data_IF_388311316997
#
_entry.id   IF_388311316997
#
_cell.length_a   1.000
_cell.length_b   1.000
_cell.length_c   1.000
_cell.angle_alpha   90.00
_cell.angle_beta   90.00
_cell.angle_gamma   90.00
#
_symmetry.space_group_name_H-M   'P 1'
#
loop_
_entity.id
_entity.type
_entity.pdbx_description
1 polymer ?
#
# COMPACT_ATOMS: atom_id res chain seq x y z
N UNK A 1 -15.31 55.49 -16.21
CA UNK A 1 -14.14 54.08 -16.44
C UNK A 1 -12.88 53.67 -15.58
N UNK A 2 -13.30 53.96 -14.08
CA UNK A 2 -12.28 53.88 -13.05
C UNK A 2 -12.62 52.87 -12.13
N UNK A 3 -14.00 52.82 -12.00
CA UNK A 3 -14.46 51.55 -10.69
C UNK A 3 -14.12 50.56 -11.39
N UNK A 4 -14.75 50.20 -12.53
CA UNK A 4 -14.72 48.21 -12.73
C UNK A 4 -12.77 47.83 -12.62
N UNK A 5 -12.14 48.25 -12.77
CA UNK A 5 -11.01 48.38 -12.39
C UNK A 5 -10.72 47.96 -11.01
N UNK A 6 -10.96 48.66 -9.79
CA UNK A 6 -10.81 48.24 -8.25
C UNK A 6 -11.61 46.54 -7.82
N UNK A 7 -12.51 46.33 -8.52
CA UNK A 7 -12.84 45.40 -7.60
C UNK A 7 -12.29 43.98 -8.15
N UNK A 8 -11.47 44.22 -9.96
CA UNK A 8 -11.11 42.87 -10.03
C UNK A 8 -9.34 42.62 -9.35
N UNK A 9 -9.15 43.85 -8.64
CA UNK A 9 -7.65 43.60 -7.54
C UNK A 9 -8.01 43.17 -6.54
N UNK A 10 -9.39 43.29 -5.77
CA UNK A 10 -9.85 42.87 -4.45
C UNK A 10 -10.09 41.28 -4.51
N UNK A 11 -10.58 41.05 -5.63
CA UNK A 11 -11.29 39.94 -5.72
C UNK A 11 -9.85 38.63 -5.74
N UNK A 12 -8.65 39.24 -6.24
CA UNK A 12 -7.56 38.59 -6.74
C UNK A 12 -6.89 38.28 -5.33
N UNK A 13 -7.22 39.56 -4.49
CA UNK A 13 -6.33 39.12 -3.27
C UNK A 13 -6.74 38.92 -2.04
N UNK A 14 -8.18 38.49 -2.33
CA UNK A 14 -9.30 38.05 -1.38
C UNK A 14 -8.89 35.95 -1.57
N UNK A 15 -8.25 35.67 -3.06
CA UNK A 15 -8.34 34.06 -3.33
C UNK A 15 -7.10 34.10 -3.07
N UNK A 16 -6.10 34.63 -2.96
CA UNK A 16 -4.53 34.96 -2.81
C UNK A 16 -4.38 34.72 -1.32
N UNK A 17 -5.20 35.39 -0.09
CA UNK A 17 -5.21 35.40 1.93
C UNK A 17 -6.18 34.27 1.96
N UNK A 18 -6.77 33.23 1.20
CA UNK A 18 -7.76 31.80 2.02
C UNK A 18 -6.91 30.86 1.55
N UNK A 19 -5.82 30.41 1.07
CA UNK A 19 -5.29 29.63 1.04
C UNK A 19 -4.41 29.10 2.32
N UNK A 20 -5.29 29.22 3.55
CA UNK A 20 -4.39 28.57 4.74
C UNK A 20 -2.46 28.83 5.34
N UNK A 21 -2.92 30.61 5.03
CA UNK A 21 -1.34 30.97 6.27
C UNK A 21 -1.74 30.35 7.55
N UNK A 22 -1.48 29.42 8.00
CA UNK A 22 -0.49 29.77 9.70
C UNK A 22 0.03 28.15 9.75
N UNK A 23 0.58 27.49 8.99
CA UNK A 23 1.58 26.62 9.29
C UNK A 23 2.64 27.06 8.39
N UNK A 24 3.53 27.39 9.20
CA UNK A 24 5.13 28.05 9.07
C UNK A 24 5.80 27.82 7.95
N UNK A 25 5.81 28.95 6.81
CA UNK A 25 6.66 29.07 5.63
C UNK A 25 7.69 29.23 5.77
N UNK A 26 8.35 28.84 6.75
CA UNK A 26 10.18 28.25 7.03
C UNK A 26 9.89 26.77 7.17
N UNK A 27 8.39 25.94 7.27
CA UNK A 27 8.99 24.18 7.06
C UNK A 27 9.07 23.99 6.24
N UNK A 28 9.16 24.48 4.86
CA UNK A 28 8.77 24.09 2.95
C UNK A 28 10.31 23.43 2.67
N UNK A 29 11.24 24.94 2.94
CA UNK A 29 12.70 25.30 2.82
C UNK A 29 13.93 23.84 3.31
N UNK A 30 13.27 22.96 4.11
CA UNK A 30 14.49 22.40 4.94
C UNK A 30 14.24 21.01 4.61
N UNK A 31 13.20 20.56 3.92
CA UNK A 31 12.73 18.91 3.97
C UNK A 31 13.80 18.76 3.00
N UNK A 32 14.70 17.04 3.06
CA UNK A 32 15.69 16.74 2.64
C UNK A 32 17.34 17.62 2.85
N UNK A 33 17.54 18.69 3.62
CA UNK A 33 18.95 19.09 4.11
C UNK A 33 19.54 18.16 4.74
N UNK A 34 21.29 18.29 4.70
CA UNK A 34 21.79 17.27 5.27
C UNK A 34 21.33 17.16 7.07
N UNK A 35 21.26 18.62 7.52
CA UNK A 35 20.75 18.57 8.96
C UNK A 35 19.40 18.11 9.20
N UNK A 36 18.59 17.95 8.58
CA UNK A 36 17.18 17.75 8.20
C UNK A 36 17.32 16.20 8.48
N UNK A 37 18.09 15.56 7.47
CA UNK A 37 17.88 14.18 7.45
C UNK A 37 18.79 13.30 9.27
N UNK A 38 19.97 14.24 9.03
CA UNK A 38 20.83 13.44 10.64
C UNK A 38 19.76 13.81 11.51
N UNK A 39 19.31 14.95 11.57
CA UNK A 39 18.00 14.97 12.76
C UNK A 39 16.58 14.11 12.60
N UNK A 40 16.30 13.55 11.29
CA UNK A 40 15.38 11.93 11.58
C UNK A 40 16.16 11.43 11.77
N UNK A 41 16.92 10.94 11.46
CA UNK A 41 17.97 9.53 12.05
C UNK A 41 18.74 9.84 13.74
N UNK A 42 18.35 10.77 14.32
CA UNK A 42 19.17 11.07 15.70
C UNK A 42 18.94 10.17 16.94
N UNK A 43 17.40 9.68 16.94
CA UNK A 43 16.81 8.82 17.62
C UNK A 43 17.42 7.20 17.63
N UNK A 44 18.07 7.01 16.34
CA UNK A 44 18.26 5.36 15.85
C UNK A 44 19.71 5.14 16.16
N UNK A 45 20.43 5.99 15.68
CA UNK A 45 22.08 6.16 16.14
C UNK A 45 22.02 6.53 17.21
N UNK A 46 21.68 6.89 17.92
CA UNK A 46 22.03 6.90 19.41
C UNK A 46 21.85 5.79 20.55
N UNK A 47 22.82 5.77 21.16
CA UNK A 47 23.51 4.49 21.94
C UNK A 47 23.64 3.30 20.69
N UNK A 48 24.39 3.82 19.13
CA UNK A 48 24.85 2.77 18.82
C UNK A 48 24.19 1.89 17.83
N UNK A 49 22.78 2.56 17.86
CA UNK A 49 21.54 1.90 17.12
C UNK A 49 20.80 0.71 18.10
N UNK A 50 21.40 0.80 19.11
CA UNK A 50 20.18 -0.42 20.14
C UNK A 50 19.05 0.61 20.69
N UNK A 51 19.01 2.03 20.04
CA UNK A 51 17.56 2.48 20.54
C UNK A 51 17.86 3.22 21.66
N UNK A 52 16.73 4.54 22.16
CA UNK A 52 16.61 4.64 23.32
C UNK A 52 14.77 5.02 23.72
N UNK A 53 14.48 4.35 23.20
CA UNK A 53 13.09 4.36 23.56
C UNK A 53 12.77 3.12 24.76
N UNK A 54 12.26 3.37 25.73
CA UNK A 54 11.57 2.30 26.75
C UNK A 54 10.62 1.90 25.73
N UNK A 55 9.41 2.49 24.50
CA UNK A 55 8.89 1.49 23.51
C UNK A 55 9.40 0.69 22.51
N UNK A 56 8.94 -0.51 22.39
CA UNK A 56 9.32 -1.06 21.27
C UNK A 56 9.36 -0.51 19.97
N UNK A 57 8.22 0.20 19.77
CA UNK A 57 8.16 1.01 18.43
C UNK A 57 7.47 2.04 18.70
N UNK A 58 7.41 3.22 17.74
CA UNK A 58 6.73 4.59 17.27
C UNK A 58 5.77 4.38 16.28
N UNK A 59 5.04 4.90 16.33
CA UNK A 59 3.53 4.62 15.11
C UNK A 59 3.21 6.10 14.82
N UNK A 60 3.35 6.65 13.66
CA UNK A 60 3.05 8.32 13.27
C UNK A 60 1.52 7.96 12.35
N UNK A 61 0.21 8.44 12.99
CA UNK A 61 -0.71 8.37 12.12
C UNK A 61 -0.52 9.26 11.25
N UNK A 62 -0.98 9.04 9.59
CA UNK A 62 -1.05 9.32 8.30
C UNK A 62 -2.71 9.53 7.89
N UNK A 63 -3.08 9.77 7.06
CA UNK A 63 -3.91 10.29 6.25
C UNK A 63 -4.65 9.79 4.78
N UNK A 64 -3.70 8.83 4.73
CA UNK A 64 -3.83 7.62 2.93
C UNK A 64 -3.46 6.76 3.85
N UNK A 65 -4.47 5.63 3.08
CA UNK A 65 -4.78 4.31 3.76
C UNK A 65 -3.18 3.42 2.50
N UNK A 66 -2.30 3.58 3.53
CA UNK A 66 -0.66 3.05 3.03
C UNK A 66 0.16 2.91 4.29
N UNK A 67 0.48 2.12 4.53
CA UNK A 67 1.07 2.17 5.56
C UNK A 67 3.00 1.51 5.10
N UNK A 68 3.55 2.27 6.20
CA UNK A 68 4.83 2.05 5.93
C UNK A 68 5.39 1.50 7.34
N UNK A 69 5.96 0.43 7.15
CA UNK A 69 6.62 -0.70 8.12
C UNK A 69 8.12 -0.45 8.18
N UNK A 70 8.97 -0.09 9.14
CA UNK A 70 10.35 -0.28 9.15
C UNK A 70 11.09 -0.57 10.63
N UNK A 71 10.69 -1.94 10.18
CA UNK A 71 11.15 -2.80 11.45
C UNK A 71 12.65 -2.81 12.12
N UNK A 72 13.72 -2.34 11.00
CA UNK A 72 14.70 -2.61 11.46
C UNK A 72 16.03 -1.63 11.35
N UNK A 73 15.05 -0.58 11.52
CA UNK A 73 15.70 0.71 11.94
C UNK A 73 16.66 0.91 13.24
N UNK A 74 16.73 0.48 13.96
CA UNK A 74 17.70 -0.25 15.18
C UNK A 74 18.10 -1.76 14.88
N UNK A 75 19.10 -2.49 15.79
CA UNK A 75 19.46 -3.19 15.79
C UNK A 75 18.35 -4.54 16.12
N UNK A 76 18.05 -5.71 15.66
CA UNK A 76 17.63 -6.55 15.91
C UNK A 76 18.19 -7.84 16.91
N UNK A 77 17.43 -8.18 17.73
CA UNK A 77 18.08 -9.30 18.56
C UNK A 77 17.49 -10.54 17.84
N UNK A 78 18.47 -11.28 17.71
CA UNK A 78 18.32 -12.75 16.90
C UNK A 78 18.91 -13.95 17.08
N UNK A 79 18.97 -14.95 17.53
CA UNK A 79 19.47 -15.74 17.97
C UNK A 79 20.74 -16.04 18.67
N UNK A 80 20.28 -14.94 19.85
CA UNK A 80 20.87 -14.79 20.83
C UNK A 80 22.48 -13.99 20.57
N UNK A 81 21.89 -13.27 19.28
CA UNK A 81 23.24 -12.05 18.99
C UNK A 81 22.56 -10.88 18.43
N UNK A 82 23.06 -9.38 17.94
CA UNK A 82 22.64 -8.39 17.67
C UNK A 82 22.61 -8.39 16.11
N UNK A 83 21.71 -8.37 15.04
CA UNK A 83 22.23 -7.80 13.79
C UNK A 83 22.04 -6.31 13.26
N UNK A 84 23.02 -6.20 12.61
CA UNK A 84 22.87 -4.75 12.05
C UNK A 84 21.94 -4.36 11.75
N UNK A 85 21.14 -2.65 12.22
CA UNK A 85 20.40 -1.74 11.53
C UNK A 85 20.55 -1.59 10.14
N UNK A 86 19.07 -1.41 9.60
CA UNK A 86 19.08 -1.14 8.40
C UNK A 86 19.26 0.43 8.70
N UNK A 87 20.53 1.09 8.81
CA UNK A 87 20.79 2.40 9.20
C UNK A 87 20.25 3.00 7.86
N UNK A 88 19.40 4.31 8.39
CA UNK A 88 18.48 5.40 7.59
C UNK A 88 17.22 4.97 6.97
N UNK A 89 16.66 3.85 7.30
CA UNK A 89 15.61 3.43 6.96
C UNK A 89 14.21 4.07 7.79
N UNK A 90 14.78 4.03 9.41
CA UNK A 90 14.08 5.27 9.74
C UNK A 90 13.45 6.76 9.44
N UNK A 91 14.89 7.24 9.14
CA UNK A 91 15.00 8.85 8.60
C UNK A 91 14.13 8.63 7.38
N UNK A 92 13.99 8.24 6.33
CA UNK A 92 13.13 7.78 5.17
C UNK A 92 11.83 7.68 5.81
N UNK A 93 11.40 6.64 6.43
CA UNK A 93 10.24 6.63 6.92
C UNK A 93 9.65 7.37 7.27
N UNK A 94 10.13 8.27 8.19
CA UNK A 94 9.97 9.37 8.43
C UNK A 94 9.47 10.78 7.98
N UNK A 95 10.58 10.48 6.83
CA UNK A 95 10.56 11.63 5.01
C UNK A 95 9.27 11.71 4.64
N UNK A 96 9.53 10.30 4.16
CA UNK A 96 8.27 9.51 3.50
C UNK A 96 6.39 9.82 4.22
N UNK A 97 6.64 9.85 5.56
CA UNK A 97 5.33 9.99 6.32
C UNK A 97 4.94 11.83 5.42
N UNK A 98 6.30 12.66 6.00
CA UNK A 98 5.93 13.95 6.18
C UNK A 98 5.76 14.63 3.96
N UNK A 99 6.10 14.11 3.39
CA UNK A 99 5.92 13.58 2.00
C UNK A 99 4.28 13.46 1.72
N UNK A 100 4.23 12.23 2.05
CA UNK A 100 2.79 11.89 1.32
C UNK A 100 1.71 11.27 2.31
N UNK A 101 1.91 11.83 3.54
CA UNK A 101 0.82 11.27 4.60
C UNK A 101 0.87 10.29 4.76
N UNK A 102 1.39 8.83 4.55
CA UNK A 102 1.41 7.48 4.80
C UNK A 102 1.39 7.23 6.15
N UNK A 103 0.33 6.45 6.69
CA UNK A 103 0.92 5.96 8.35
C UNK A 103 2.42 5.29 8.54
N UNK A 104 3.29 5.58 8.84
CA UNK A 104 3.98 4.91 9.29
C UNK A 104 4.28 4.22 11.08
N UNK A 105 5.29 3.07 11.02
CA UNK A 105 5.63 2.22 12.60
C UNK A 105 6.61 2.20 12.32
N UNK A 106 7.66 2.21 12.87
CA UNK A 106 9.29 1.65 12.94
C UNK A 106 9.72 1.21 14.63
N UNK A 107 10.64 0.05 14.33
CA UNK A 107 11.26 -0.03 15.94
C UNK A 107 11.95 1.17 16.41
N UNK A 108 11.56 1.27 18.13
CA UNK A 108 12.52 1.71 18.60
C UNK A 108 13.59 1.40 19.88
N UNK A 109 13.06 0.12 19.86
CA UNK A 109 14.46 -0.65 20.61
C UNK A 109 14.98 -1.76 20.18
N UNK A 110 15.93 -2.69 20.63
CA UNK A 110 16.08 -3.84 20.38
C UNK A 110 15.67 -5.37 20.04
N UNK A 111 14.77 -4.96 20.80
CA UNK A 111 13.39 -6.07 21.11
C UNK A 111 12.75 -6.96 20.10
N UNK A 112 13.98 -8.16 19.80
CA UNK A 112 13.64 -9.46 18.86
C UNK A 112 13.91 -8.82 17.18
N UNK A 113 12.92 -9.35 16.61
CA UNK A 113 13.30 -9.43 14.91
C UNK A 113 11.60 -9.93 14.07
N UNK A 114 11.28 -8.83 13.87
CA UNK A 114 10.29 -8.78 13.07
C UNK A 114 9.97 -10.21 11.52
N UNK A 115 11.24 -10.35 11.22
CA UNK A 115 11.45 -10.94 10.52
C UNK A 115 12.26 -12.25 10.42
N UNK A 116 11.76 -12.89 11.55
CA UNK A 116 12.35 -13.79 12.11
C UNK A 116 12.23 -14.47 13.79
N UNK A 117 10.05 -14.24 13.27
CA UNK A 117 9.60 -14.62 14.09
C UNK A 117 8.25 -14.68 13.50
N UNK A 118 7.31 -16.01 14.39
CA UNK A 118 5.89 -16.17 14.03
C UNK A 118 5.16 -15.76 15.42
N UNK A 119 5.71 -14.83 16.52
CA UNK A 119 4.47 -15.04 17.39
C UNK A 119 4.04 -13.52 17.12
N UNK A 120 3.16 -12.84 17.79
CA UNK A 120 2.44 -11.90 17.63
C UNK A 120 3.04 -11.25 18.93
N UNK A 121 4.01 -10.23 18.25
CA UNK A 121 4.64 -9.00 18.87
C UNK A 121 4.02 -8.01 19.36
N UNK A 122 4.27 -6.98 19.96
CA UNK A 122 4.26 -5.64 20.16
C UNK A 122 3.76 -5.03 19.15
N UNK A 123 5.20 -4.52 18.14
CA UNK A 123 4.99 -5.00 16.79
C UNK A 123 3.69 -5.10 16.01
N UNK A 124 3.50 -6.23 15.82
CA UNK A 124 2.32 -6.91 14.90
C UNK A 124 1.33 -6.95 15.35
N UNK A 125 1.29 -6.91 16.85
CA UNK A 125 0.15 -6.43 17.64
C UNK A 125 -0.31 -5.13 17.11
N UNK A 126 0.14 -4.11 17.07
CA UNK A 126 0.03 -2.59 16.38
C UNK A 126 0.00 -2.34 15.13
N UNK A 127 0.17 -3.28 14.28
CA UNK A 127 -0.33 -3.35 12.74
C UNK A 127 -1.50 -3.64 12.72
N UNK A 128 -1.80 -4.92 13.02
CA UNK A 128 -3.29 -5.35 12.93
C UNK A 128 -4.23 -3.87 13.40
N UNK A 129 -3.90 -3.35 14.33
CA UNK A 129 -4.34 -2.33 14.91
C UNK A 129 -4.85 -0.86 14.21
N UNK A 130 -3.61 -1.24 13.37
CA UNK A 130 -3.27 -0.06 12.61
C UNK A 130 -4.11 -0.61 11.13
N UNK A 131 -4.12 -1.24 10.99
CA UNK A 131 -4.69 -2.56 9.36
C UNK A 131 -6.49 -2.10 9.87
N UNK A 132 -6.59 -2.81 11.03
CA UNK A 132 -8.11 -2.34 11.45
C UNK A 132 -8.39 -1.03 11.32
N UNK A 133 -8.29 -0.36 12.31
CA UNK A 133 -8.57 1.23 12.32
C UNK A 133 -8.98 2.13 11.50
N UNK A 134 -7.89 1.73 9.76
CA UNK A 134 -7.11 2.32 8.83
C UNK A 134 -7.69 2.17 7.79
N UNK A 135 -8.29 1.15 7.80
CA UNK A 135 -8.61 0.68 6.30
C UNK A 135 -7.24 0.72 5.14
N UNK A 136 -5.93 -0.09 5.75
CA UNK A 136 -4.88 0.25 4.94
C UNK A 136 -5.21 -0.64 3.45
N UNK A 137 -4.90 -0.52 2.09
CA UNK A 137 -4.80 -0.99 1.59
C UNK A 137 -3.60 -1.64 0.62
N UNK A 138 -2.21 -0.82 0.72
CA UNK A 138 -0.99 -1.30 0.75
C UNK A 138 0.01 -1.29 1.66
N UNK A 139 1.21 -2.12 2.43
CA UNK A 139 1.74 -2.20 3.34
C UNK A 139 2.76 -1.92 2.66
N UNK A 140 4.02 -1.27 2.46
CA UNK A 140 5.55 -1.05 2.43
C UNK A 140 6.27 -1.52 4.28
N UNK A 141 7.00 -2.59 3.13
CA UNK A 141 7.73 -2.91 4.35
C UNK A 141 9.49 -2.65 3.96
N UNK A 142 9.70 -1.89 4.75
CA UNK A 142 11.14 -0.71 4.40
C UNK A 142 12.37 -1.28 4.64
N UNK A 143 13.13 -1.92 4.17
CA UNK A 143 14.59 -2.97 4.79
C UNK A 143 15.59 -1.92 3.73
N UNK A 144 17.18 -2.40 4.25
CA UNK A 144 18.18 -2.15 3.93
C UNK A 144 19.29 -3.15 3.34
N UNK A 145 19.57 -2.86 2.00
CA UNK A 145 20.49 -3.83 1.32
C UNK A 145 21.72 -2.92 1.66
N UNK A 146 22.90 -3.89 1.10
CA UNK A 146 24.34 -3.45 1.42
C UNK A 146 24.68 -2.68 -0.39
N UNK A 147 25.43 -2.14 -0.16
CA UNK A 147 25.52 -1.10 -1.57
C UNK A 147 26.22 -1.81 -2.48
N UNK A 148 27.09 -3.07 -2.49
CA UNK A 148 27.43 -3.95 -3.26
C UNK A 148 26.30 -4.74 -4.64
N UNK A 149 25.15 -4.66 -4.32
CA UNK A 149 23.97 -5.13 -4.98
C UNK A 149 24.05 -3.91 -6.23
N UNK A 150 23.87 -4.59 -7.46
CA UNK A 150 23.71 -4.01 -8.58
C UNK A 150 21.99 -2.78 -8.91
N UNK A 151 21.33 -3.11 -8.08
CA UNK A 151 19.96 -2.25 -7.99
C UNK A 151 19.88 -1.02 -7.12
N UNK A 152 19.08 -0.14 -7.52
CA UNK A 152 18.91 0.92 -6.15
C UNK A 152 17.88 0.73 -5.16
N UNK A 153 16.81 -0.24 -5.76
CA UNK A 153 15.92 -1.22 -5.08
C UNK A 153 15.81 -2.80 -5.16
N UNK A 154 15.25 -3.40 -4.53
CA UNK A 154 15.03 -4.68 -4.87
C UNK A 154 13.58 -5.02 -4.07
N UNK A 155 12.49 -5.25 -4.70
CA UNK A 155 11.20 -5.28 -4.66
C UNK A 155 10.84 -6.82 -4.34
N UNK A 156 10.53 -7.06 -3.14
CA UNK A 156 10.10 -8.22 -2.74
C UNK A 156 8.50 -8.43 -2.69
N UNK A 157 7.58 -9.35 -3.03
CA UNK A 157 6.18 -9.75 -3.50
C UNK A 157 6.23 -10.94 -2.92
N UNK A 158 6.97 -11.70 -2.46
CA UNK A 158 6.71 -13.15 -1.78
C UNK A 158 7.78 -14.16 -2.59
N UNK A 159 7.15 -14.57 -4.11
CA UNK A 159 7.99 -15.33 -4.77
C UNK A 159 7.57 -14.81 -6.26
N UNK A 160 8.11 -15.30 -6.95
CA UNK A 160 7.77 -15.49 -8.34
C UNK A 160 6.19 -15.10 -9.25
N UNK A 161 5.56 -15.96 -7.59
CA UNK A 161 4.06 -15.99 -8.10
C UNK A 161 3.58 -14.82 -7.35
N UNK A 162 4.10 -13.52 -6.65
CA UNK A 162 3.69 -12.47 -6.00
C UNK A 162 2.59 -13.08 -4.73
N UNK A 163 2.92 -14.06 -4.24
CA UNK A 163 1.86 -14.17 -2.96
C UNK A 163 1.53 -13.24 -1.77
N UNK A 164 2.55 -11.98 -1.75
CA UNK A 164 2.32 -11.24 -0.69
C UNK A 164 1.38 -9.91 -0.98
N UNK A 165 1.08 -10.29 -3.08
CA UNK A 165 0.09 -8.84 -3.81
C UNK A 165 -1.27 -10.06 -3.49
N UNK A 166 -1.61 -10.67 -3.08
CA UNK A 166 -2.65 -11.62 -2.60
C UNK A 166 -3.69 -11.54 -4.29
N UNK A 167 -2.82 -12.05 -5.19
CA UNK A 167 -3.46 -12.02 -6.69
C UNK A 167 -3.93 -10.15 -7.43
N UNK A 168 -3.22 -9.61 -6.21
CA UNK A 168 -3.28 -7.80 -7.44
C UNK A 168 -1.91 -7.48 -7.68
N UNK A 169 -1.23 -8.42 -8.36
CA UNK A 169 -0.13 -8.53 -9.38
C UNK A 169 -0.04 -6.52 -10.57
N UNK A 170 -1.49 -6.26 -10.17
CA UNK A 170 -1.48 -4.71 -11.13
C UNK A 170 -0.52 -4.14 -10.19
N UNK A 171 -0.68 -4.03 -8.33
CA UNK A 171 0.09 -3.09 -7.56
C UNK A 171 1.54 -3.42 -8.08
N UNK A 172 2.43 -4.38 -8.29
CA UNK A 172 3.43 -4.22 -9.01
C UNK A 172 3.55 -3.80 -9.98
N UNK A 173 2.43 -4.01 -11.00
CA UNK A 173 2.89 -3.16 -12.32
C UNK A 173 2.70 -1.50 -11.92
N UNK A 174 2.02 -1.22 -10.76
CA UNK A 174 2.36 -0.07 -10.42
C UNK A 174 3.50 0.65 -10.14
N UNK A 175 4.00 0.28 -9.17
CA UNK A 175 5.28 -0.01 -8.73
C UNK A 175 6.63 0.42 -9.85
N UNK A 176 6.40 -0.58 -10.12
CA UNK A 176 7.53 -0.49 -11.47
C UNK A 176 7.60 0.28 -12.07
N UNK A 177 6.17 0.63 -12.60
CA UNK A 177 5.75 1.99 -13.38
C UNK A 177 5.94 3.60 -12.84
N UNK A 178 6.31 3.37 -11.51
CA UNK A 178 6.13 4.90 -10.72
C UNK A 178 7.70 4.90 -10.61
N UNK A 179 8.45 3.75 -10.25
CA UNK A 179 9.87 3.82 -10.03
C UNK A 179 10.46 4.36 -11.67
N UNK A 180 10.16 3.88 -12.66
CA UNK A 180 10.81 4.46 -14.24
C UNK A 180 11.43 3.34 -14.78
N UNK A 181 12.25 4.20 -15.51
CA UNK A 181 13.63 2.85 -16.08
C UNK A 181 14.75 2.79 -15.00
N UNK A 182 14.63 3.14 -13.90
CA UNK A 182 15.52 2.77 -13.16
C UNK A 182 16.03 1.32 -12.46
N UNK A 183 17.21 1.72 -12.00
CA UNK A 183 17.91 0.28 -11.27
C UNK A 183 17.23 -0.43 -10.10
N UNK A 184 16.26 -1.00 -10.53
CA UNK A 184 15.59 -2.07 -9.84
C UNK A 184 15.71 -3.26 -9.95
N UNK A 185 15.48 -4.23 -8.91
CA UNK A 185 15.05 -5.60 -9.11
C UNK A 185 13.43 -6.18 -8.24
N UNK A 186 13.40 -7.21 -8.63
CA UNK A 186 12.04 -7.92 -8.47
C UNK A 186 12.07 -9.64 -7.66
N UNK A 187 12.02 -9.69 -6.39
CA UNK A 187 12.18 -10.92 -6.21
C UNK A 187 14.18 -11.27 -5.97
N UNK A 188 14.79 -10.64 -6.48
CA UNK A 188 16.51 -11.45 -7.07
C UNK A 188 17.23 -11.49 -5.88
N UNK A 189 17.26 -10.56 -4.80
CA UNK A 189 18.11 -10.83 -3.44
C UNK A 189 16.84 -11.18 -2.10
N UNK A 190 15.73 -10.55 -1.89
CA UNK A 190 15.13 -10.76 -0.99
C UNK A 190 13.41 -10.71 -1.60
N UNK A 191 12.79 -12.19 -1.71
CA UNK A 191 11.67 -12.05 -1.96
C UNK A 191 10.56 -11.77 -0.54
N UNK A 192 10.91 -11.19 0.49
CA UNK A 192 10.12 -10.89 1.84
C UNK A 192 9.12 -12.41 1.68
N UNK A 193 9.40 -13.24 1.31
CA UNK A 193 7.93 -14.44 1.50
C UNK A 193 8.26 -15.84 2.47
N UNK A 194 9.50 -15.43 3.54
CA UNK A 194 9.38 -16.32 4.18
C UNK A 194 8.67 -16.59 5.29
N UNK A 195 8.21 -17.63 5.98
CA UNK A 195 6.80 -17.58 6.99
C UNK A 195 6.86 -16.26 7.56
N UNK A 196 8.37 -16.24 8.50
CA UNK A 196 8.30 -15.44 9.68
C UNK A 196 8.63 -13.53 9.25
N UNK A 197 8.53 -13.62 7.42
CA UNK A 197 8.14 -11.89 7.63
C UNK A 197 7.19 -11.20 7.99
N UNK A 198 7.84 -10.10 8.49
CA UNK A 198 6.89 -9.23 8.21
C UNK A 198 5.73 -8.92 7.22
N UNK A 199 6.22 -8.76 5.81
CA UNK A 199 5.77 -9.00 4.64
C UNK A 199 4.90 -10.05 4.73
N UNK A 200 5.20 -10.92 4.98
CA UNK A 200 4.36 -12.60 4.60
C UNK A 200 3.68 -12.33 5.45
N UNK A 201 3.42 -12.15 7.08
CA UNK A 201 2.33 -11.94 8.02
C UNK A 201 1.20 -10.88 7.47
N UNK A 202 1.95 -9.95 7.35
CA UNK A 202 1.09 -8.81 6.99
C UNK A 202 0.12 -8.96 5.56
N UNK A 203 0.47 -9.79 4.82
CA UNK A 203 -0.40 -10.28 3.22
C UNK A 203 -1.15 -11.44 4.05
N UNK A 204 -0.19 -12.08 4.71
CA UNK A 204 -1.48 -14.12 4.87
C UNK A 204 -2.23 -13.71 5.73
N UNK A 205 -1.85 -13.37 6.81
CA UNK A 205 -2.75 -12.96 8.36
C UNK A 205 -3.30 -11.33 8.60
N UNK A 206 -3.40 -10.27 7.87
CA UNK A 206 -4.10 -9.08 8.20
C UNK A 206 -4.60 -8.82 6.34
N UNK A 207 -4.46 -9.45 5.46
CA UNK A 207 -5.16 -9.67 3.95
C UNK A 207 -4.86 -8.12 3.31
N UNK A 208 -3.98 -7.76 3.21
CA UNK A 208 -3.19 -5.97 2.91
C UNK A 208 -1.97 -6.45 2.05
N UNK A 209 -2.53 -6.74 0.79
CA UNK A 209 -0.98 -6.81 -0.73
C UNK A 209 0.13 -6.08 0.18
N UNK A 210 0.92 -6.53 0.31
CA UNK A 210 2.18 -6.13 1.12
C UNK A 210 3.77 -6.42 0.02
N UNK A 211 4.60 -5.11 -0.03
CA UNK A 211 5.81 -5.01 -0.75
C UNK A 211 7.10 -4.57 0.33
N UNK A 212 7.64 -5.47 0.09
CA UNK A 212 9.40 -5.51 0.66
C UNK A 212 9.97 -4.65 -0.04
N UNK A 213 10.35 -3.64 0.66
CA UNK A 213 11.51 -2.78 -0.44
C UNK A 213 13.26 -2.57 0.20
N UNK A 214 14.21 -3.22 -0.02
CA UNK A 214 14.93 -3.22 0.16
C UNK A 214 15.87 -2.20 -0.43
N UNK A 215 16.56 -1.08 0.25
CA UNK A 215 17.17 0.39 -0.51
C UNK A 215 18.19 -0.10 -0.59
N UNK A 216 19.13 0.02 -1.57
CA UNK A 216 20.41 0.30 -1.52
C UNK A 216 21.32 1.16 -0.29
N UNK A 217 22.12 0.92 -0.07
CA UNK A 217 22.65 1.81 1.31
C UNK A 217 23.01 3.03 0.77
N UNK A 218 23.66 2.79 -0.47
CA UNK A 218 24.25 4.23 -1.62
C UNK A 218 23.10 5.51 -1.38
N UNK A 219 21.71 4.87 -1.09
CA UNK A 219 21.10 6.42 -1.06
C UNK A 219 20.21 6.12 0.38
N UNK A 220 20.63 5.70 1.68
CA UNK A 220 20.24 5.34 3.04
C UNK A 220 21.65 6.15 3.76
N UNK A 221 21.64 7.69 3.43
CA UNK A 221 22.70 8.16 4.15
C UNK A 221 22.30 9.49 4.83
N UNK A 222 23.42 10.13 5.12
CA UNK A 222 23.17 12.06 5.62
C UNK A 222 23.45 12.61 4.62
N UNK A 223 24.19 11.60 2.95
CA UNK A 223 24.50 12.75 1.70
C UNK A 223 22.98 13.35 2.16
N UNK A 224 23.01 14.03 1.22
CA UNK A 224 21.24 15.27 0.99
C UNK A 224 21.16 14.43 -0.12
N UNK A 225 21.62 14.69 -1.57
CA UNK A 225 21.33 14.26 -3.27
C UNK A 225 21.21 12.88 -2.69
N UNK A 226 21.70 11.95 -2.36
CA UNK A 226 21.59 10.13 -2.49
C UNK A 226 20.49 10.50 -1.66
N UNK A 227 19.94 10.87 -0.84
CA UNK A 227 18.71 10.28 0.19
C UNK A 227 17.55 11.58 -0.18
N UNK A 228 17.63 12.57 -0.80
CA UNK A 228 16.80 12.96 -1.67
C UNK A 228 16.53 12.23 -2.72
N UNK A 229 17.19 11.80 -4.01
CA UNK A 229 16.86 11.16 -5.00
C UNK A 229 16.18 9.84 -4.72
N UNK A 230 16.66 9.15 -3.70
CA UNK A 230 15.39 8.14 -2.87
C UNK A 230 14.31 8.55 -2.38
N UNK A 231 14.28 9.24 -1.36
CA UNK A 231 12.93 9.72 -0.95
C UNK A 231 11.70 10.57 -1.80
N UNK A 232 12.09 11.15 -3.17
CA UNK A 232 11.49 11.84 -3.86
C UNK A 232 10.79 10.33 -4.88
N UNK A 233 11.44 9.71 -5.21
CA UNK A 233 11.43 8.16 -6.20
C UNK A 233 10.17 7.22 -5.17
N UNK A 234 10.53 7.16 -4.13
CA UNK A 234 9.63 6.57 -2.93
C UNK A 234 7.96 7.48 -2.65
N UNK A 235 8.60 8.56 -2.41
CA UNK A 235 7.38 9.73 -2.56
C UNK A 235 6.52 9.12 -3.30
N UNK A 236 7.06 9.43 -4.91
CA UNK A 236 5.88 9.03 -5.86
C UNK A 236 5.20 7.86 -5.99
N UNK A 237 6.49 6.97 -5.62
CA UNK A 237 5.78 5.73 -5.78
C UNK A 237 4.39 5.31 -4.88
N UNK A 238 4.79 5.88 -3.80
CA UNK A 238 3.70 6.02 -2.85
C UNK A 238 2.36 6.55 -2.97
N UNK A 239 2.61 7.79 -3.44
CA UNK A 239 1.22 8.78 -4.09
C UNK A 239 0.85 8.05 -5.63
N UNK A 240 1.54 7.55 -6.21
CA UNK A 240 1.10 7.02 -7.61
C UNK A 240 -0.04 5.56 -7.28
N UNK A 241 0.74 4.59 -6.04
CA UNK A 241 0.46 3.82 -5.51
C UNK A 241 -0.71 3.72 -4.81
N UNK A 242 -1.50 5.10 -3.66
CA UNK A 242 -2.20 5.35 -2.95
C UNK A 242 -3.51 5.82 -4.36
N UNK A 243 -2.92 6.56 -5.36
CA UNK A 243 -3.77 6.93 -6.17
C UNK A 243 -4.69 6.06 -7.40
N UNK A 244 -3.77 4.87 -6.93
CA UNK A 244 -4.61 4.42 -8.10
C UNK A 244 -4.74 2.35 -7.50
N UNK A 245 -4.72 1.70 -6.45
CA UNK A 245 -5.34 0.94 -5.28
C UNK A 245 -6.52 0.93 -5.18
N UNK A 246 -6.74 -0.04 -5.90
CA UNK A 246 -8.06 -0.43 -5.84
C UNK A 246 -8.12 -2.11 -5.36
N UNK A 247 -8.95 -2.44 -3.98
CA UNK A 247 -9.17 -3.58 -3.64
C UNK A 247 -10.59 -3.94 -4.21
N UNK A 248 -10.94 -5.25 -5.24
CA UNK A 248 -12.36 -5.75 -5.31
C UNK A 248 -13.00 -6.03 -4.26
N UNK A 249 -14.13 -5.43 -3.89
CA UNK A 249 -15.65 -5.61 -3.39
C UNK A 249 -16.48 -6.91 -3.93
N UNK A 250 -16.58 -7.69 -2.96
CA UNK A 250 -17.99 -8.52 -3.35
C UNK A 250 -19.10 -8.65 -1.78
N UNK A 251 -20.79 -9.23 -2.04
CA UNK A 251 -21.32 -9.24 -1.65
C UNK A 251 -21.84 -10.78 -1.72
N UNK A 252 -21.90 -11.04 0.00
CA UNK A 252 -22.86 -12.33 0.51
C UNK A 252 -24.09 -12.84 -0.41
N UNK A 253 -24.33 -13.60 -0.61
CA UNK A 253 -25.51 -13.84 -1.35
C UNK A 253 -26.01 -15.42 -1.32
N UNK A 254 -26.72 -16.09 -1.77
CA UNK A 254 -27.11 -17.81 -1.73
C UNK A 254 -27.41 -18.35 -0.46
N UNK A 255 -26.99 -17.62 0.83
CA UNK A 255 -27.58 -18.42 1.98
C UNK A 255 -28.66 -18.01 2.68
N UNK A 256 -29.17 -18.79 3.38
CA UNK A 256 -30.38 -18.98 4.15
C UNK A 256 -29.76 -17.45 5.37
N UNK A 257 -28.97 -17.25 6.03
CA UNK A 257 -28.50 -16.36 6.74
C UNK A 257 -27.20 -16.22 6.81
N UNK A 258 -26.32 -17.01 7.11
CA UNK A 258 -24.54 -16.63 6.98
C UNK A 258 -24.18 -17.57 5.98
N UNK A 259 -23.15 -17.38 5.84
CA UNK A 259 -22.00 -17.91 4.89
C UNK A 259 -21.11 -17.98 5.47
N UNK A 260 -20.25 -19.57 6.26
CA UNK A 260 -19.12 -19.68 6.83
C UNK A 260 -17.64 -19.06 6.06
N UNK A 261 -16.91 -18.40 7.11
CA UNK A 261 -15.22 -17.96 6.44
C UNK A 261 -14.66 -19.22 6.74
N UNK A 262 -14.30 -19.71 6.16
CA UNK A 262 -13.04 -20.97 6.41
C UNK A 262 -11.57 -20.49 6.77
N UNK A 263 -10.75 -21.07 7.59
CA UNK A 263 -9.30 -20.58 7.45
C UNK A 263 -8.53 -22.05 6.70
N UNK A 264 -9.17 -22.33 5.80
CA UNK A 264 -8.24 -23.35 4.13
C UNK A 264 -9.41 -23.86 3.50
N UNK A 265 -9.39 -24.30 2.48
CA UNK A 265 -10.57 -24.69 1.08
C UNK A 265 -11.24 -26.31 1.45
N UNK A 266 -11.63 -26.16 2.33
CA UNK A 266 -11.72 -27.91 3.34
C UNK A 266 -13.31 -27.88 3.41
N UNK A 267 -14.48 -28.44 3.23
CA UNK A 267 -15.55 -28.49 4.12
C UNK A 267 -15.55 -29.43 5.08
N UNK A 268 -14.58 -30.25 5.04
CA UNK A 268 -14.30 -31.31 5.98
C UNK A 268 -14.72 -31.34 7.45
N UNK A 269 -13.72 -30.18 7.97
CA UNK A 269 -13.51 -29.96 9.53
C UNK A 269 -14.65 -28.47 9.92
N UNK A 270 -15.47 -28.59 10.93
CA UNK A 270 -16.22 -27.61 11.87
C UNK A 270 -14.97 -26.63 12.38
N UNK A 271 -13.98 -26.99 12.63
CA UNK A 271 -13.05 -26.56 13.66
C UNK A 271 -12.24 -25.46 12.32
N UNK A 272 -12.61 -25.38 10.91
CA UNK A 272 -12.02 -24.44 10.25
C UNK A 272 -13.23 -23.69 9.54
N UNK A 273 -14.32 -23.38 10.56
CA UNK A 273 -14.97 -22.32 10.53
C UNK A 273 -14.13 -21.06 11.83
N UNK A 274 -13.74 -19.93 10.93
CA UNK A 274 -13.50 -19.26 11.54
C UNK A 274 -13.91 -17.60 12.00
N UNK A 275 -15.24 -17.54 11.07
CA UNK A 275 -16.74 -16.44 11.07
C UNK A 275 -17.33 -16.71 10.75
N UNK A 276 -18.29 -16.55 10.80
CA UNK A 276 -20.03 -16.45 9.99
C UNK A 276 -19.99 -15.32 9.30
N UNK A 277 -20.42 -14.98 7.94
CA UNK A 277 -20.39 -13.78 7.05
C UNK A 277 -22.66 -13.88 6.78
N UNK A 278 -22.75 -12.32 7.45
CA UNK A 278 -24.22 -12.23 7.21
C UNK A 278 -24.73 -12.20 5.71
N UNK A 279 -26.10 -13.05 5.25
CA UNK A 279 -26.61 -12.61 3.97
C UNK A 279 -26.33 -11.17 3.54
N UNK A 280 -25.70 -10.86 2.87
CA UNK A 280 -25.76 -9.13 1.96
C UNK A 280 -24.71 -8.09 2.67
N UNK A 281 -23.67 -9.25 3.06
CA UNK A 281 -22.59 -8.44 3.76
C UNK A 281 -21.73 -8.51 2.57
N UNK A 282 -21.11 -6.64 2.65
CA UNK A 282 -19.96 -6.90 1.81
C UNK A 282 -18.70 -7.35 2.25
N UNK A 283 -17.90 -8.15 1.05
CA UNK A 283 -16.18 -8.63 1.86
C UNK A 283 -15.43 -7.93 0.02
N UNK A 284 -13.99 -7.62 1.37
CA UNK A 284 -12.99 -7.60 0.70
C UNK A 284 -12.39 -8.79 -0.58
N UNK A 285 -12.41 -9.02 -1.69
CA UNK A 285 -11.62 -10.45 -2.45
C UNK A 285 -10.13 -10.27 -2.66
N UNK A 286 -9.67 -11.15 -1.86
CA UNK A 286 -7.79 -10.76 -2.11
C UNK A 286 -7.46 -11.57 -3.05
N UNK A 287 -7.52 -12.96 -2.86
CA UNK A 287 -7.16 -13.63 -4.14
C UNK A 287 -8.31 -14.80 -5.24
N UNK A 288 -7.64 -15.04 -5.84
CA UNK A 288 -8.68 -16.04 -6.86
C UNK A 288 -9.52 -15.21 -7.34
N UNK A 289 -9.73 -13.65 -7.47
CA UNK A 289 -10.80 -13.09 -7.85
C UNK A 289 -11.45 -14.06 -9.41
N UNK A 290 -10.66 -14.07 -10.25
CA UNK A 290 -10.93 -15.10 -11.19
C UNK A 290 -11.88 -16.19 -11.20
N UNK A 291 -12.12 -16.79 -10.11
CA UNK A 291 -12.81 -17.98 -9.39
C UNK A 291 -14.13 -17.77 -9.53
N UNK A 292 -14.35 -16.30 -8.93
CA UNK A 292 -15.69 -15.85 -9.11
C UNK A 292 -16.82 -16.17 -10.58
N UNK A 293 -17.80 -16.79 -10.00
CA UNK A 293 -18.69 -17.19 -11.87
C UNK A 293 -18.37 -18.36 -11.95
N UNK A 294 -17.26 -19.29 -11.52
CA UNK A 294 -16.86 -20.68 -11.56
C UNK A 294 -17.19 -21.32 -10.95
N UNK A 295 -18.17 -22.33 -10.93
CA UNK A 295 -18.90 -23.25 -10.05
C UNK A 295 -17.83 -24.12 -8.86
N UNK A 296 -18.36 -24.17 -7.68
CA UNK A 296 -17.89 -24.78 -6.58
C UNK A 296 -16.18 -24.13 -6.41
N UNK A 297 -15.85 -23.26 -6.77
CA UNK A 297 -14.33 -22.55 -6.36
C UNK A 297 -14.27 -22.23 -5.32
N UNK A 298 -13.03 -22.16 -4.73
CA UNK A 298 -12.83 -21.23 -3.33
C UNK A 298 -12.35 -19.93 -4.04
N UNK A 299 -12.46 -18.83 -3.21
CA UNK A 299 -11.93 -17.62 -3.51
C UNK A 299 -11.47 -16.97 -1.80
N UNK A 300 -10.56 -16.11 -1.96
CA UNK A 300 -9.72 -16.45 -0.67
C UNK A 300 -10.34 -14.53 -0.27
N UNK A 301 -11.02 -13.75 0.82
CA UNK A 301 -11.31 -12.70 1.21
C UNK A 301 -11.31 -12.59 2.72
N UNK A 302 -11.43 -10.94 2.79
CA UNK A 302 -11.37 -10.51 4.34
C UNK A 302 -12.82 -10.26 4.36
N UNK A 303 -13.07 -10.24 5.93
CA UNK A 303 -14.39 -9.73 6.08
C UNK A 303 -14.08 -9.31 7.93
N UNK A 304 -14.39 -8.42 8.38
CA UNK A 304 -14.44 -7.88 9.86
C UNK A 304 -12.69 -8.35 10.67
N UNK A 305 -11.57 -8.03 9.49
CA UNK A 305 -10.68 -7.59 9.71
C UNK A 305 -10.21 -8.91 9.72
N UNK A 306 -10.86 -10.34 9.33
CA UNK A 306 -10.38 -11.90 9.32
C UNK A 306 -10.22 -11.96 8.00
N UNK A 307 -8.85 -12.93 7.77
CA UNK A 307 -8.69 -14.04 6.28
C UNK A 307 -9.35 -14.77 6.07
N UNK A 308 -9.88 -15.15 5.18
CA UNK A 308 -10.40 -16.69 4.90
C UNK A 308 -10.83 -16.92 3.63
N UNK A 309 -11.61 -18.29 3.62
CA UNK A 309 -12.04 -18.80 2.36
C UNK A 309 -13.30 -18.96 2.26
N UNK A 310 -14.21 -18.93 1.14
CA UNK A 310 -15.40 -19.32 0.80
C UNK A 310 -15.63 -19.48 -0.69
N UNK A 311 -16.66 -20.39 -0.94
CA UNK A 311 -16.98 -20.51 -2.16
C UNK A 311 -17.83 -20.16 -2.77
N UNK A 312 -17.27 -19.71 -4.21
CA UNK A 312 -17.40 -18.56 -5.07
C UNK A 312 -19.01 -17.97 -5.28
N UNK A 313 -19.79 -19.58 -4.94
CA UNK A 313 -21.50 -19.49 -5.20
C UNK A 313 -22.15 -18.66 -4.43
N UNK A 314 -21.34 -18.35 -3.39
CA UNK A 314 -21.85 -17.39 -2.89
C UNK A 314 -21.70 -15.93 -2.13
N UNK A 315 -20.83 -15.78 -3.70
CA UNK A 315 -20.19 -14.46 -3.75
C UNK A 315 -21.11 -13.55 -4.86
N UNK A 316 -21.36 -12.82 -4.88
CA UNK A 316 -21.82 -12.19 -6.27
C UNK A 316 -20.84 -10.82 -6.42
N UNK A 317 -19.94 -10.64 -7.30
CA UNK A 317 -19.15 -9.65 -7.40
C UNK A 317 -19.91 -8.40 -7.73
N UNK A 318 -20.25 -6.99 -7.62
CA UNK A 318 -21.09 -6.12 -8.04
C UNK A 318 -20.16 -5.30 -9.28
N UNK A 319 -20.74 -5.33 -10.22
CA UNK A 319 -20.15 -5.13 -11.31
C UNK A 319 -18.54 -4.68 -11.91
N UNK A 320 -17.85 -5.63 -11.19
CA UNK A 320 -16.41 -5.63 -11.31
C UNK A 320 -15.82 -5.80 -12.50
N UNK A 321 -14.93 -4.83 -12.95
CA UNK A 321 -13.86 -4.98 -14.76
C UNK A 321 -12.45 -5.03 -14.05
N UNK A 322 -11.64 -6.17 -14.94
CA UNK A 322 -10.19 -6.02 -15.15
C UNK A 322 -9.90 -5.10 -16.44
N UNK A 323 -9.01 -3.97 -16.28
CA UNK A 323 -8.86 -3.36 -17.19
C UNK A 323 -7.79 -4.02 -18.00
N UNK A 324 -7.91 -4.15 -19.13
CA UNK A 324 -6.99 -4.85 -20.22
C UNK A 324 -6.72 -3.77 -21.40
N UNK A 325 -6.13 -4.86 -22.60
CA UNK A 325 -6.08 -4.30 -24.12
C UNK A 325 -5.56 -2.82 -24.08
N UNK A 326 -4.80 -2.27 -22.48
CA UNK A 326 -3.86 -1.12 -22.91
C UNK A 326 -1.97 -1.45 -22.54
N UNK A 327 -1.23 -0.71 -22.74
CA UNK A 327 0.46 -0.75 -22.94
C UNK A 327 0.34 -0.86 -21.11
N UNK A 328 -0.16 0.82 -21.07
CA UNK A 328 0.32 1.02 -19.03
C UNK A 328 -1.21 0.99 -18.02
N UNK A 329 -1.23 2.12 -19.33
CA UNK A 329 -2.82 2.76 -18.45
C UNK A 329 -4.26 3.14 -19.71
N UNK A 330 -5.29 3.14 -19.22
CA UNK A 330 -5.90 3.80 -19.99
C UNK A 330 -6.78 5.51 -19.24
N UNK A 331 -7.06 6.56 -19.85
CA UNK A 331 -7.45 7.36 -19.24
C UNK A 331 -9.25 7.50 -18.98
N UNK A 332 -9.76 8.13 -17.70
CA UNK A 332 -11.08 7.16 -17.26
C UNK A 332 -11.22 8.98 -17.69
N UNK A 333 -12.19 9.57 -18.53
CA UNK A 333 -12.63 10.69 -19.05
C UNK A 333 -14.11 11.16 -18.37
N UNK A 334 -14.03 12.40 -18.49
CA UNK A 334 -15.41 13.21 -17.74
C UNK A 334 -16.38 12.83 -18.16
N UNK A 335 -16.45 12.97 -19.59
CA UNK A 335 -17.91 12.52 -20.14
C UNK A 335 -17.68 10.90 -21.34
N UNK A 336 -18.58 10.79 -21.80
CA UNK A 336 -18.96 9.76 -23.02
C UNK A 336 -17.47 10.33 -24.06
N UNK A 337 -17.40 11.58 -24.30
CA UNK A 337 -16.70 11.97 -25.43
C UNK A 337 -15.04 12.07 -24.78
N UNK A 338 -14.58 10.96 -26.24
CA UNK A 338 -13.19 10.34 -26.50
C UNK A 338 -12.26 11.81 -26.12
N UNK A 339 -12.41 13.42 -26.42
CA UNK A 339 -11.33 14.73 -26.41
C UNK A 339 -11.86 14.89 -24.66
N UNK A 340 -12.65 14.51 -24.17
CA UNK A 340 -13.08 14.80 -23.03
C UNK A 340 -11.83 14.97 -21.91
N UNK A 341 -11.70 15.97 -20.74
CA UNK A 341 -10.50 16.14 -20.22
C UNK A 341 -10.83 14.51 -19.07
N UNK A 342 -9.08 14.49 -18.53
CA UNK A 342 -8.88 12.72 -18.10
C UNK A 342 -9.26 13.37 -16.38
N UNK A 343 -9.61 12.32 -15.97
CA UNK A 343 -9.88 12.50 -14.41
C UNK A 343 -8.95 11.95 -13.36
N UNK A 344 -8.53 10.67 -13.89
CA UNK A 344 -7.07 10.06 -13.43
C UNK A 344 -6.99 9.17 -14.68
N UNK A 345 -5.69 8.24 -14.28
CA UNK A 345 -5.16 7.12 -15.24
C UNK A 345 -5.58 5.52 -14.35
N UNK A 346 -6.07 4.80 -15.37
CA UNK A 346 -6.53 3.99 -14.44
C UNK A 346 -4.73 2.40 -14.92
N UNK A 347 -4.35 2.00 -14.13
CA UNK A 347 -2.93 0.91 -14.97
C UNK A 347 -3.97 -0.44 -15.27
N UNK A 348 -3.03 -0.83 -16.08
CA UNK A 348 -3.32 -2.39 -16.57
C UNK A 348 -3.63 -3.06 -15.70
N UNK A 349 -4.78 -4.34 -15.67
CA UNK A 349 -4.75 -5.54 -14.56
C UNK A 349 -5.63 -4.62 -13.19
N UNK A 350 -5.45 -3.20 -13.60
CA UNK A 350 -6.12 -2.45 -12.22
C UNK A 350 -7.96 -3.19 -11.85
N UNK A 351 -8.61 -3.22 -10.79
CA UNK A 351 -10.04 -3.63 -10.84
C UNK A 351 -11.01 -2.33 -10.26
N UNK A 352 -11.94 -1.96 -11.45
CA UNK A 352 -12.71 -1.12 -11.59
C UNK A 352 -14.16 -1.63 -11.25
N UNK A 353 -14.84 -1.05 -10.44
CA UNK A 353 -16.43 -0.92 -10.58
C UNK A 353 -17.27 -0.15 -11.43
N UNK A 354 -18.05 -0.87 -11.99
CA UNK A 354 -18.85 -0.63 -13.38
C UNK A 354 -20.09 0.26 -12.99
N UNK A 355 -20.54 1.39 -13.32
CA UNK A 355 -22.07 1.73 -12.44
C UNK A 355 -22.24 1.93 -13.67
N UNK A 356 -22.33 1.68 -15.15
CA UNK A 356 -23.35 1.71 -15.87
C UNK A 356 -22.37 0.61 -17.40
N UNK A 357 -22.55 -0.21 -17.85
CA UNK A 357 -22.07 -0.98 -18.50
C UNK A 357 -22.89 -0.44 -20.45
N UNK A 358 -21.87 -0.59 -21.38
CA UNK A 358 -22.39 -0.17 -22.48
C UNK A 358 -20.70 -0.08 -23.63
N UNK A 359 -21.43 0.43 -24.46
CA UNK A 359 -20.05 0.56 -26.02
C UNK A 359 -18.73 1.52 -24.73
N UNK A 360 -19.43 2.32 -24.12
CA UNK A 360 -18.97 3.30 -23.27
C UNK A 360 -19.03 3.16 -21.49
N UNK A 361 -18.99 2.20 -20.93
CA UNK A 361 -19.06 2.51 -19.74
C UNK A 361 -18.88 3.42 -19.05
N UNK A 362 -19.58 3.51 -17.77
CA UNK A 362 -19.16 4.57 -16.56
C UNK A 362 -18.95 3.54 -15.44
N UNK A 363 -17.31 4.02 -15.35
CA UNK A 363 -16.82 3.13 -14.48
C UNK A 363 -16.38 4.54 -12.49
N UNK A 364 -16.32 3.20 -11.56
CA UNK A 364 -16.10 4.25 -10.36
C UNK A 364 -14.54 3.22 -10.01
N UNK A 365 -13.34 4.33 -9.79
CA UNK A 365 -12.09 3.71 -9.76
C UNK A 365 -11.52 4.71 -8.40
N UNK A 366 -11.17 4.42 -7.56
CA UNK A 366 -10.36 5.17 -6.38
C UNK A 366 -11.25 6.45 -6.05
N UNK A 367 -12.76 6.14 -5.63
CA UNK A 367 -13.57 6.91 -5.40
C UNK A 367 -13.99 8.37 -6.61
N UNK A 368 -13.15 7.81 -7.58
CA UNK A 368 -13.37 8.77 -8.78
C UNK A 368 -14.33 8.20 -9.77
N UNK A 369 -15.62 8.67 -10.59
CA UNK A 369 -15.93 8.30 -11.49
C UNK A 369 -16.13 8.67 -13.18
N UNK A 370 -16.20 8.36 -14.23
CA UNK A 370 -15.53 8.95 -15.24
C UNK A 370 -16.33 7.94 -16.01
N UNK A 371 -15.95 7.73 -17.55
CA UNK A 371 -15.95 7.12 -18.65
C UNK A 371 -14.86 6.42 -19.31
N UNK A 372 -14.88 5.26 -19.58
CA UNK A 372 -13.72 4.64 -20.65
C UNK A 372 -14.90 3.49 -21.31
N UNK A 373 -14.27 3.00 -22.82
CA UNK A 373 -14.64 2.22 -23.81
C UNK A 373 -14.41 0.62 -22.98
N UNK A 374 -16.07 -0.27 -22.88
CA UNK A 374 -16.13 -1.55 -22.72
C UNK A 374 -14.44 -2.85 -23.40
N UNK A 375 -13.89 -1.84 -24.59
CA UNK A 375 -13.67 -2.77 -25.21
C UNK A 375 -11.90 -2.94 -24.30
N UNK A 376 -11.74 -2.03 -22.93
CA UNK A 376 -10.14 -1.75 -22.29
C UNK A 376 -10.45 -2.80 -20.90
N UNK A 377 -12.27 -3.66 -20.74
CA UNK A 377 -12.92 -3.93 -19.61
C UNK A 377 -12.88 -5.22 -20.12
N UNK A 378 -12.60 -6.07 -19.02
CA UNK A 378 -12.71 -7.75 -18.45
C UNK A 378 -13.72 -7.32 -17.27
N UNK A 379 -15.27 -8.13 -17.59
CA UNK A 379 -16.39 -8.26 -16.81
C UNK A 379 -16.17 -9.24 -16.49
N UNK A 380 -15.97 -9.17 -14.48
CA UNK A 380 -15.80 -10.48 -14.03
C UNK A 380 -17.51 -10.42 -13.18
N UNK A 381 -18.50 -11.60 -14.24
CA UNK A 381 -19.57 -12.34 -13.43
C UNK A 381 -19.40 -12.73 -12.33
#
# INVERSE_FOLDING_TARGET
>A
MKIKKMIITMLTIMNIFNLTTNKSYADTNNLYTTDYIKNQETQFISNNYFGNSEKDYEYKKGSIPILISAPHTVKQWRNESHKSADIYTGALAKTLHKATGAHIIYKASTNGDENYTTEETEYRKKIKDIVAKNDIKVIIDLHGMTSDKDSDIDIGTGNSSNINLLGQDYILSLVKSSLGNNNYTVNKYFTGGKVYTMSSYCASKLGVPTLQLEINKKYRTSDSESFTYMANKLTKMINDTYNNVCIPKGQVINVKKSLNLRSSTSTASRTNIIDKINLGSTVSILDNIGNVGKSNQWVRIKYNNKVGYVKNNYIRLYNVGKIVNVNKNIRLRKSVDSKSSTVLRIPKGAYVTILNDGKTCKIKYNNKQGYISNKYLDVIY
#
